data_IF_949887878231
#
_entry.id   IF_949887878231
#
_cell.length_a   1.000
_cell.length_b   1.000
_cell.length_c   1.000
_cell.angle_alpha   90.00
_cell.angle_beta   90.00
_cell.angle_gamma   90.00
#
_symmetry.space_group_name_H-M   'P 1'
#
loop_
_entity.id
_entity.type
_entity.pdbx_description
1 polymer ?
#
# COMPACT_ATOMS: atom_id res chain seq x y z
N UNK A 1 49.30 -23.20 -42.11
CA UNK A 1 47.60 -23.53 -42.62
C UNK A 1 46.90 -23.45 -41.38
N UNK A 2 45.69 -22.84 -41.24
CA UNK A 2 44.13 -22.71 -40.13
C UNK A 2 44.74 -21.90 -39.13
N UNK A 3 44.79 -20.83 -38.55
CA UNK A 3 44.74 -20.32 -37.30
C UNK A 3 43.06 -20.40 -37.00
N UNK A 4 43.15 -20.72 -36.08
CA UNK A 4 41.26 -20.95 -35.35
C UNK A 4 41.47 -20.34 -34.32
N UNK A 5 40.19 -19.38 -34.92
CA UNK A 5 40.05 -18.25 -34.19
C UNK A 5 38.86 -18.37 -32.84
N UNK A 6 38.84 -18.86 -31.67
CA UNK A 6 37.67 -19.47 -31.28
C UNK A 6 37.10 -17.66 -30.62
N UNK A 7 35.74 -17.43 -31.34
CA UNK A 7 35.52 -16.60 -30.86
C UNK A 7 34.50 -17.06 -29.47
N UNK A 8 34.85 -16.69 -28.62
CA UNK A 8 33.76 -17.31 -27.26
C UNK A 8 32.69 -16.39 -27.19
N UNK A 9 31.41 -16.62 -27.80
CA UNK A 9 30.27 -15.51 -27.42
C UNK A 9 29.79 -15.95 -26.44
N UNK A 10 30.26 -14.71 -25.46
CA UNK A 10 29.87 -14.74 -24.18
C UNK A 10 28.64 -13.83 -24.24
N UNK A 11 27.17 -14.65 -24.55
CA UNK A 11 25.81 -14.27 -24.18
C UNK A 11 25.34 -13.58 -22.81
N UNK A 12 26.08 -12.26 -22.74
CA UNK A 12 25.43 -11.59 -21.31
C UNK A 12 23.88 -11.38 -21.73
N UNK A 13 23.01 -12.61 -21.16
CA UNK A 13 22.12 -12.41 -20.90
C UNK A 13 22.05 -11.28 -18.81
N UNK A 14 22.10 -10.07 -19.13
CA UNK A 14 21.51 -9.12 -18.76
C UNK A 14 19.83 -9.63 -18.16
N UNK A 15 19.45 -10.31 -17.20
CA UNK A 15 18.42 -10.10 -16.50
C UNK A 15 18.36 -8.91 -16.37
N UNK A 16 17.32 -8.26 -17.15
CA UNK A 16 16.71 -7.20 -17.48
C UNK A 16 15.05 -7.77 -16.98
N UNK A 17 15.18 -7.73 -15.60
CA UNK A 17 14.08 -8.58 -15.66
C UNK A 17 12.75 -8.47 -16.24
N UNK A 18 12.09 -9.28 -16.87
CA UNK A 18 11.33 -9.03 -17.81
C UNK A 18 9.80 -8.99 -17.51
N UNK A 19 9.73 -7.84 -17.01
CA UNK A 19 8.45 -6.91 -16.53
C UNK A 19 7.67 -7.91 -17.94
N UNK A 20 6.44 -8.64 -16.99
CA UNK A 20 5.40 -9.06 -18.05
C UNK A 20 4.75 -7.93 -18.27
N UNK A 21 3.40 -8.35 -19.06
CA UNK A 21 2.41 -7.08 -19.88
C UNK A 21 1.97 -6.31 -18.41
N UNK A 22 1.46 -7.99 -18.03
CA UNK A 22 0.69 -7.79 -16.54
C UNK A 22 1.24 -6.86 -15.36
N UNK A 23 2.20 -7.14 -14.97
CA UNK A 23 3.29 -6.43 -13.75
C UNK A 23 3.30 -5.30 -14.54
N UNK A 24 3.10 -4.53 -15.62
CA UNK A 24 3.69 -3.38 -16.44
C UNK A 24 2.20 -2.61 -15.84
N UNK A 25 1.18 -3.50 -16.54
CA UNK A 25 -0.20 -2.79 -15.72
C UNK A 25 -0.54 -2.89 -14.54
N UNK A 26 0.09 -3.99 -13.64
CA UNK A 26 -0.04 -3.43 -12.03
C UNK A 26 0.54 -2.16 -12.02
N UNK A 27 1.88 -2.08 -12.14
CA UNK A 27 2.52 -1.08 -12.00
C UNK A 27 2.14 0.60 -12.25
N UNK A 28 1.48 0.59 -13.16
CA UNK A 28 0.96 1.63 -14.26
C UNK A 28 -0.80 1.86 -12.97
N UNK A 29 -1.23 0.91 -12.49
CA UNK A 29 -2.20 1.08 -11.35
C UNK A 29 -1.77 1.76 -10.24
N UNK A 30 -0.84 1.17 -10.02
CA UNK A 30 0.05 1.83 -8.21
C UNK A 30 0.18 2.68 -8.50
N UNK A 31 0.53 3.47 -9.72
CA UNK A 31 0.77 4.90 -9.83
C UNK A 31 -0.14 5.90 -10.31
N UNK A 32 -1.24 5.30 -10.28
CA UNK A 32 -2.35 6.08 -10.52
C UNK A 32 -2.66 6.31 -12.04
N UNK A 33 -1.78 5.76 -12.83
CA UNK A 33 -2.01 6.06 -14.09
C UNK A 33 -2.82 4.93 -14.89
N UNK A 34 -4.18 4.50 -14.47
CA UNK A 34 -5.67 4.00 -14.86
C UNK A 34 -5.83 3.80 -16.27
N UNK A 35 -5.84 4.83 -16.81
CA UNK A 35 -6.15 4.92 -18.02
C UNK A 35 -5.15 3.79 -19.10
N UNK A 36 -3.67 4.09 -18.49
CA UNK A 36 -2.91 3.35 -19.81
C UNK A 36 -2.97 1.81 -18.77
N UNK A 37 -3.08 1.67 -17.75
CA UNK A 37 -2.75 0.28 -17.06
C UNK A 37 -4.58 -0.19 -17.60
N UNK A 38 -5.38 -0.10 -17.88
CA UNK A 38 -6.28 -0.17 -18.34
C UNK A 38 -6.15 -0.71 -19.44
N UNK A 39 -5.78 0.08 -20.39
CA UNK A 39 -5.18 -0.40 -22.35
C UNK A 39 -4.14 -2.06 -21.87
N UNK A 40 -3.29 -1.70 -21.04
CA UNK A 40 -2.41 -3.18 -21.39
C UNK A 40 -3.59 -3.78 -20.92
N UNK A 41 -4.46 -4.16 -19.52
CA UNK A 41 -5.03 -5.31 -18.97
C UNK A 41 -5.97 -5.44 -20.38
N UNK A 42 -6.39 -4.60 -20.87
CA UNK A 42 -7.87 -4.91 -21.97
C UNK A 42 -6.80 -5.91 -23.23
N UNK A 43 -5.68 -5.29 -23.75
CA UNK A 43 -5.02 -6.79 -24.55
C UNK A 43 -4.57 -7.98 -23.90
N UNK A 44 -4.15 -7.98 -22.51
CA UNK A 44 -3.85 -9.11 -21.89
C UNK A 44 -5.27 -9.62 -21.86
N UNK A 45 -6.57 -9.26 -21.71
CA UNK A 45 -7.86 -9.82 -21.43
C UNK A 45 -8.26 -10.60 -22.89
N UNK A 46 -7.95 -9.73 -24.01
CA UNK A 46 -8.76 -10.28 -25.29
C UNK A 46 -7.48 -11.11 -25.99
N UNK A 47 -6.22 -11.53 -25.36
CA UNK A 47 -5.67 -12.43 -25.94
C UNK A 47 -6.08 -13.82 -24.88
N UNK A 48 -6.69 -13.74 -23.39
CA UNK A 48 -7.68 -14.75 -23.07
C UNK A 48 -7.23 -14.57 -21.30
N UNK A 49 -5.82 -13.77 -20.94
CA UNK A 49 -5.86 -14.00 -19.80
C UNK A 49 -6.15 -13.59 -18.56
N UNK A 50 -7.09 -14.48 -17.59
CA UNK A 50 -7.98 -14.45 -16.53
C UNK A 50 -7.39 -13.43 -15.57
N UNK A 51 -6.08 -13.64 -15.55
CA UNK A 51 -6.01 -12.45 -14.43
C UNK A 51 -5.79 -11.24 -14.67
N UNK A 52 -5.41 -10.61 -16.13
CA UNK A 52 -5.60 -9.45 -16.79
C UNK A 52 -6.85 -8.85 -16.39
N UNK A 53 -7.86 -9.87 -16.97
CA UNK A 53 -9.24 -9.78 -16.89
C UNK A 53 -9.93 -9.01 -15.57
N UNK A 54 -9.19 -9.99 -14.72
CA UNK A 54 -9.55 -9.33 -13.24
C UNK A 54 -8.93 -7.93 -12.81
N UNK A 55 -7.69 -8.00 -13.35
CA UNK A 55 -7.11 -6.07 -12.89
C UNK A 55 -7.59 -5.48 -14.04
N UNK A 56 -7.93 -5.39 -14.85
CA UNK A 56 -9.37 -4.76 -15.81
C UNK A 56 -10.47 -4.39 -14.99
N UNK A 57 -11.07 -5.46 -14.48
CA UNK A 57 -12.06 -5.03 -13.64
C UNK A 57 -11.98 -4.11 -12.62
N UNK A 58 -10.76 -4.31 -11.80
CA UNK A 58 -10.46 -3.69 -10.85
C UNK A 58 -10.02 -2.03 -11.21
N UNK A 59 -9.71 -1.98 -12.61
CA UNK A 59 -9.05 -0.56 -12.88
C UNK A 59 -9.96 0.24 -13.82
N UNK A 60 -11.16 -0.42 -14.26
CA UNK A 60 -12.55 0.37 -14.51
C UNK A 60 -13.27 0.81 -13.60
N UNK A 61 -13.31 -0.21 -12.35
CA UNK A 61 -13.74 0.28 -11.03
C UNK A 61 -12.95 1.83 -10.41
N UNK A 62 -11.69 1.73 -10.83
CA UNK A 62 -11.31 3.02 -10.16
C UNK A 62 -11.80 4.13 -11.52
N UNK A 63 -11.74 4.26 -12.50
CA UNK A 63 -11.83 4.53 -13.79
C UNK A 63 -13.52 5.54 -13.41
N UNK A 64 -14.52 4.78 -12.76
CA UNK A 64 -15.65 4.72 -12.37
C UNK A 64 -16.83 4.42 -13.67
N UNK A 65 -16.20 3.21 -13.96
CA UNK A 65 -16.81 2.26 -15.07
C UNK A 65 -17.27 0.92 -14.27
N UNK A 66 -18.40 1.66 -13.24
CA UNK A 66 -18.95 0.55 -11.94
C UNK A 66 -19.44 -0.63 -12.71
N UNK A 67 -20.55 -0.46 -13.60
CA UNK A 67 -20.91 -1.88 -13.88
C UNK A 67 -20.69 -2.27 -14.81
N UNK A 68 -19.58 -2.11 -16.10
CA UNK A 68 -18.77 -2.90 -16.92
C UNK A 68 -17.91 -3.31 -15.81
N UNK A 69 -17.13 -3.08 -14.89
CA UNK A 69 -16.60 -3.55 -13.76
C UNK A 69 -16.78 -4.85 -13.69
N UNK A 70 -18.34 -4.52 -13.06
CA UNK A 70 -19.30 -5.90 -12.92
C UNK A 70 -19.03 -7.13 -13.66
N UNK A 71 -19.60 -6.84 -15.54
CA UNK A 71 -19.32 -7.88 -16.37
C UNK A 71 -17.86 -8.32 -16.45
N UNK A 72 -16.69 -7.36 -16.65
CA UNK A 72 -15.69 -7.74 -16.36
C UNK A 72 -14.93 -8.90 -15.02
N UNK A 73 -15.25 -8.55 -13.81
CA UNK A 73 -15.47 -9.36 -13.28
C UNK A 73 -16.18 -10.58 -13.35
N UNK A 74 -17.30 -10.73 -13.78
CA UNK A 74 -17.84 -11.89 -14.30
C UNK A 74 -17.06 -12.47 -15.20
N UNK A 75 -16.52 -12.29 -16.25
CA UNK A 75 -16.01 -12.62 -17.61
C UNK A 75 -14.60 -13.29 -16.68
N UNK A 76 -13.56 -12.73 -16.24
CA UNK A 76 -12.46 -13.10 -15.22
C UNK A 76 -13.33 -14.05 -14.53
N UNK A 77 -13.95 -14.54 -13.67
CA UNK A 77 -14.72 -15.46 -12.80
C UNK A 77 -14.73 -16.73 -13.92
N UNK A 78 -15.36 -16.24 -14.93
CA UNK A 78 -16.02 -17.74 -15.99
C UNK A 78 -14.80 -17.98 -16.83
N UNK A 79 -13.30 -17.14 -16.57
CA UNK A 79 -12.08 -17.71 -17.37
C UNK A 79 -11.47 -18.79 -15.82
N UNK A 80 -11.83 -18.75 -14.64
CA UNK A 80 -11.24 -19.44 -13.71
C UNK A 80 -10.27 -18.51 -12.57
N UNK A 81 -10.48 -16.99 -12.94
CA UNK A 81 -9.40 -15.98 -12.16
C UNK A 81 -10.23 -16.11 -10.68
N UNK A 82 -9.31 -16.61 -9.41
CA UNK A 82 -9.94 -16.42 -8.15
C UNK A 82 -10.31 -15.92 -7.43
N UNK A 83 -9.08 -14.62 -8.09
CA UNK A 83 -9.82 -13.39 -7.65
C UNK A 83 -10.79 -12.06 -7.87
N UNK A 84 -11.10 -12.82 -9.37
CA UNK A 84 -12.06 -12.20 -9.60
C UNK A 84 -13.91 -12.53 -9.23
N UNK A 85 -13.23 -14.20 -8.82
CA UNK A 85 -14.45 -15.16 -7.79
C UNK A 85 -14.38 -15.05 -6.58
N UNK A 86 -13.35 -14.04 -5.96
CA UNK A 86 -13.11 -13.67 -4.34
C UNK A 86 -14.25 -12.48 -4.64
N UNK A 87 -14.12 -11.40 -5.43
CA UNK A 87 -15.01 -10.25 -5.77
C UNK A 87 -16.53 -10.30 -5.74
N UNK A 88 -16.62 -11.63 -6.98
CA UNK A 88 -18.06 -11.89 -6.81
C UNK A 88 -18.95 -13.02 -5.60
N UNK A 89 -17.90 -13.40 -4.95
CA UNK A 89 -18.13 -13.97 -3.97
C UNK A 89 -18.70 -13.38 -2.23
N UNK A 90 -18.84 -12.14 -2.27
CA UNK A 90 -18.49 -10.86 -1.39
C UNK A 90 -17.65 -11.53 -0.35
N UNK A 91 -16.46 -11.54 -0.25
CA UNK A 91 -15.63 -12.14 0.57
C UNK A 91 -14.91 -11.42 1.67
N UNK A 92 -14.39 -11.56 2.83
CA UNK A 92 -13.94 -10.41 3.53
C UNK A 92 -12.26 -10.51 3.39
N UNK A 93 -12.39 -10.08 1.87
CA UNK A 93 -10.64 -9.97 1.26
C UNK A 93 -10.85 -8.39 0.72
N UNK A 94 -11.81 -8.12 0.44
CA UNK A 94 -11.55 -6.68 -0.51
C UNK A 94 -12.82 -5.68 0.90
N UNK A 95 -12.17 -5.00 0.87
CA UNK A 95 -12.57 -4.07 2.44
C UNK A 95 -13.79 -2.98 1.66
N UNK A 96 -15.32 -3.32 1.93
CA UNK A 96 -16.39 -2.98 1.70
C UNK A 96 -16.09 -3.76 0.48
N UNK A 97 -16.57 -4.29 -0.16
CA UNK A 97 -17.39 -5.28 -1.06
C UNK A 97 -18.12 -4.57 -2.35
N UNK A 98 -18.14 -3.95 -3.30
CA UNK A 98 -19.46 -2.96 -3.78
C UNK A 98 -20.51 -4.34 -4.67
N UNK A 99 -19.88 -5.42 -4.13
CA UNK A 99 -20.75 -6.14 -5.37
C UNK A 99 -22.33 -6.15 -5.54
N UNK A 100 -22.71 -6.47 -4.62
CA UNK A 100 -23.97 -6.51 -3.95
C UNK A 100 -24.94 -5.42 -4.33
N UNK A 101 -24.02 -3.94 -3.83
CA UNK A 101 -24.93 -2.35 -3.76
C UNK A 101 -24.83 -2.25 -5.44
N UNK A 102 -23.73 -2.45 -5.98
CA UNK A 102 -23.99 -2.47 -7.30
C UNK A 102 -24.60 -3.31 -8.36
N UNK A 103 -25.53 -4.10 -7.59
CA UNK A 103 -26.17 -5.16 -8.30
C UNK A 103 -25.53 -5.89 -9.23
N UNK A 104 -24.02 -6.62 -8.87
CA UNK A 104 -23.47 -6.59 -10.10
C UNK A 104 -23.84 -8.67 -9.47
N UNK A 105 -23.12 -10.00 -10.49
CA UNK A 105 -23.75 -10.97 -10.55
C UNK A 105 -22.78 -12.07 -9.55
N UNK A 106 -23.62 -11.40 -8.36
CA UNK A 106 -22.39 -11.81 -7.00
C UNK A 106 -23.51 -13.47 -6.41
N UNK A 107 -22.96 -14.31 -6.07
CA UNK A 107 -23.04 -15.74 -6.19
C UNK A 107 -22.36 -16.43 -4.99
N UNK A 108 -22.63 -16.85 -4.11
CA UNK A 108 -21.84 -17.96 -2.72
C UNK A 108 -20.95 -18.77 -3.38
N UNK A 109 -21.78 -19.80 -4.88
CA UNK A 109 -20.91 -20.63 -5.44
C UNK A 109 -19.58 -19.72 -6.11
N UNK A 110 -18.98 -18.72 -6.15
CA UNK A 110 -18.08 -17.98 -6.13
C UNK A 110 -17.14 -18.29 -5.11
N UNK A 111 -17.40 -17.85 -3.62
CA UNK A 111 -16.78 -18.07 -2.95
C UNK A 111 -16.32 -19.43 -2.79
N UNK A 112 -16.75 -20.71 -2.78
CA UNK A 112 -16.23 -21.77 -3.39
C UNK A 112 -15.24 -21.97 -4.26
N UNK A 113 -15.73 -21.55 -5.32
CA UNK A 113 -14.48 -21.74 -6.55
C UNK A 113 -13.14 -20.76 -6.17
N UNK A 114 -13.24 -19.84 -6.12
CA UNK A 114 -12.36 -18.70 -5.04
C UNK A 114 -11.08 -19.54 -4.11
N UNK A 115 -11.95 -20.27 -3.14
CA UNK A 115 -11.29 -20.56 -2.61
C UNK A 115 -10.27 -21.89 -2.91
N UNK A 116 -10.67 -23.18 -3.40
CA UNK A 116 -10.07 -23.85 -4.42
C UNK A 116 -9.22 -23.59 -5.26
N UNK A 117 -9.29 -22.42 -6.02
CA UNK A 117 -8.10 -21.48 -6.72
C UNK A 117 -6.80 -20.94 -5.67
N UNK A 118 -7.25 -20.35 -5.17
CA UNK A 118 -6.52 -20.00 -4.02
C UNK A 118 -5.36 -21.05 -2.79
N UNK A 119 -6.26 -22.46 -2.99
CA UNK A 119 -5.58 -23.04 -2.54
C UNK A 119 -4.73 -23.60 -3.21
N UNK A 120 -5.03 -23.51 -4.62
CA UNK A 120 -4.03 -24.16 -5.56
C UNK A 120 -2.69 -23.27 -5.76
N UNK A 121 -3.11 -21.86 -5.83
CA UNK A 121 -1.91 -21.06 -5.88
C UNK A 121 -1.17 -21.20 -4.57
N UNK A 122 -1.78 -21.34 -3.55
CA UNK A 122 -0.92 -20.94 -2.32
C UNK A 122 -0.10 -22.55 -1.99
N UNK A 123 -0.47 -23.56 -2.50
CA UNK A 123 0.62 -24.88 -2.49
C UNK A 123 1.10 -24.65 -3.80
N UNK A 124 1.38 -23.51 -4.81
CA UNK A 124 2.01 -23.63 -5.86
C UNK A 124 2.96 -22.56 -4.73
N UNK A 125 3.29 -22.16 -3.78
CA UNK A 125 3.65 -20.64 -3.31
C UNK A 125 3.64 -19.91 -2.89
N UNK A 126 2.52 -19.35 -3.56
CA UNK A 126 1.34 -17.85 -3.58
C UNK A 126 0.94 -17.18 -2.23
N UNK A 127 2.29 -16.72 -1.45
CA UNK A 127 1.85 -15.90 -0.19
C UNK A 127 0.39 -14.98 0.15
N UNK A 128 0.10 -14.10 -1.04
CA UNK A 128 -1.27 -13.83 -0.76
C UNK A 128 -2.42 -14.61 -0.95
N UNK A 129 -2.41 -15.91 -1.52
CA UNK A 129 -3.20 -16.77 -1.66
C UNK A 129 -3.44 -17.32 -0.80
N UNK A 130 -2.53 -17.99 0.25
CA UNK A 130 -2.32 -18.16 1.37
C UNK A 130 -3.28 -17.46 2.39
N UNK A 131 -2.79 -16.59 1.96
CA UNK A 131 -3.86 -15.22 3.16
C UNK A 131 -4.95 -14.94 2.69
N UNK A 132 -5.67 -14.65 1.08
CA UNK A 132 -6.98 -15.00 1.13
C UNK A 132 -7.34 -16.08 1.02
N UNK A 133 -7.10 -17.29 1.33
CA UNK A 133 -7.60 -18.96 1.87
C UNK A 133 -7.57 -18.79 3.30
N UNK A 134 -6.81 -18.47 3.96
CA UNK A 134 -6.56 -18.46 5.63
C UNK A 134 -7.56 -17.29 6.28
N UNK A 135 -7.76 -16.07 5.60
CA UNK A 135 -9.21 -15.26 6.33
C UNK A 135 -10.36 -15.36 5.80
N UNK A 136 -11.10 -16.86 4.26
CA UNK A 136 -12.23 -17.14 4.24
C UNK A 136 -12.00 -18.52 4.44
N UNK A 137 -11.41 -19.26 5.04
CA UNK A 137 -11.73 -20.54 5.60
C UNK A 137 -11.11 -20.57 6.80
N UNK A 138 -12.07 -21.45 7.75
CA UNK A 138 -11.77 -21.19 9.42
C UNK A 138 -11.78 -23.13 9.05
N UNK A 139 -10.34 -23.14 9.96
CA UNK A 139 -9.69 -24.83 9.83
C UNK A 139 -9.53 -25.17 11.60
N UNK A 140 -10.40 -26.27 11.45
CA UNK A 140 -10.85 -27.14 12.89
C UNK A 140 -9.32 -26.95 14.02
N UNK A 141 -7.69 -26.97 13.83
CA UNK A 141 -7.08 -26.90 14.41
C UNK A 141 -7.37 -25.05 14.69
N UNK A 142 -7.73 -24.04 14.74
CA UNK A 142 -8.14 -22.66 14.84
C UNK A 142 -8.50 -23.02 16.48
N UNK A 143 -9.54 -23.83 16.86
CA UNK A 143 -10.32 -23.54 17.77
C UNK A 143 -8.96 -24.63 19.21
N UNK A 144 -7.90 -25.11 18.62
CA UNK A 144 -7.02 -25.75 19.66
C UNK A 144 -5.63 -24.87 19.50
N UNK A 145 -6.31 -23.56 20.77
CA UNK A 145 -5.03 -22.31 20.97
C UNK A 145 -3.53 -22.58 20.91
N UNK A 146 -2.63 -23.71 21.68
CA UNK A 146 -1.41 -23.65 21.15
C UNK A 146 -1.39 -24.57 20.13
N UNK A 147 -2.34 -25.13 19.29
CA UNK A 147 -1.45 -25.97 18.10
C UNK A 147 -2.38 -24.44 16.58
N UNK A 148 -3.15 -24.11 17.45
CA UNK A 148 -3.44 -22.64 15.92
C UNK A 148 -2.04 -21.91 15.89
N UNK A 149 -1.59 -21.37 16.89
CA UNK A 149 -0.61 -20.34 17.21
C UNK A 149 0.90 -21.32 16.20
N UNK A 150 1.08 -22.11 16.98
CA UNK A 150 2.03 -22.83 15.89
C UNK A 150 1.99 -23.25 14.29
N UNK A 151 0.52 -23.43 13.73
CA UNK A 151 0.26 -23.61 12.43
C UNK A 151 0.10 -22.37 11.96
N UNK A 152 -0.60 -21.06 12.71
CA UNK A 152 -0.51 -19.87 11.93
C UNK A 152 1.17 -19.39 12.05
N UNK A 153 2.12 -19.44 12.86
CA UNK A 153 4.00 -19.42 12.60
C UNK A 153 4.68 -20.08 11.20
N UNK A 154 3.84 -21.35 11.29
CA UNK A 154 4.11 -21.95 9.93
C UNK A 154 3.43 -21.16 8.79
N UNK A 155 2.62 -21.04 9.16
CA UNK A 155 1.59 -20.58 7.28
C UNK A 155 2.33 -18.99 7.35
N UNK A 156 2.20 -18.61 7.86
CA UNK A 156 3.38 -17.02 8.30
C UNK A 156 4.61 -16.69 7.59
N UNK A 157 5.19 -17.70 7.64
CA UNK A 157 6.71 -18.35 7.85
C UNK A 157 6.87 -18.54 6.35
N UNK A 158 6.29 -18.79 5.50
CA UNK A 158 5.76 -19.83 4.39
C UNK A 158 5.40 -18.31 3.49
N UNK A 159 4.66 -17.96 3.55
CA UNK A 159 3.75 -16.83 3.14
C UNK A 159 4.39 -15.47 3.07
N UNK A 160 4.83 -14.96 3.63
CA UNK A 160 5.44 -13.58 3.72
C UNK A 160 6.50 -13.33 2.72
N UNK A 161 7.74 -14.24 2.27
CA UNK A 161 8.69 -14.59 1.95
C UNK A 161 8.37 -14.33 0.49
N UNK A 162 6.77 -15.04 0.03
CA UNK A 162 6.59 -15.02 -1.27
C UNK A 162 5.14 -14.30 -1.37
N UNK A 163 5.08 -12.88 -0.77
CA UNK A 163 4.40 -11.73 -0.78
C UNK A 163 3.25 -11.60 0.07
N UNK A 164 2.98 -12.54 0.99
CA UNK A 164 1.78 -12.57 1.86
C UNK A 164 2.11 -11.41 3.07
N UNK A 165 2.07 -10.53 2.86
CA UNK A 165 2.34 -9.15 3.42
C UNK A 165 1.47 -8.97 4.04
N UNK A 166 0.26 -9.11 3.65
CA UNK A 166 -1.03 -8.91 4.26
C UNK A 166 -1.42 -9.78 6.14
N UNK A 167 -0.52 -10.85 6.45
CA UNK A 167 -0.24 -11.18 7.12
C UNK A 167 0.10 -10.30 8.69
N UNK A 168 0.64 -9.58 8.11
CA UNK A 168 1.66 -8.69 9.07
C UNK A 168 0.76 -7.25 9.78
N UNK A 169 -0.60 -7.04 9.10
CA UNK A 169 -1.22 -6.25 9.37
C UNK A 169 -2.65 -7.03 10.61
N UNK A 170 -2.36 -8.14 10.92
CA UNK A 170 -3.79 -8.88 11.86
C UNK A 170 -3.01 -9.34 12.78
N UNK A 171 -3.17 -9.13 14.18
CA UNK A 171 -2.68 -9.68 15.37
C UNK A 171 -2.51 -10.97 15.65
N UNK A 172 -4.04 -11.44 14.95
CA UNK A 172 -4.19 -13.09 15.73
C UNK A 172 -2.95 -13.88 14.99
N UNK A 173 -2.33 -13.62 14.42
CA UNK A 173 -1.10 -14.38 13.34
C UNK A 173 0.04 -14.37 14.48
N UNK A 174 0.05 -13.52 15.12
CA UNK A 174 1.68 -13.33 16.24
C UNK A 174 1.32 -13.38 17.53
N UNK A 175 2.34 -13.82 18.24
CA UNK A 175 2.50 -14.18 19.59
C UNK A 175 2.68 -12.91 20.73
N UNK A 176 3.73 -12.17 19.76
CA UNK A 176 4.15 -10.56 20.28
C UNK A 176 4.23 -9.48 18.95
N UNK A 177 4.06 -8.37 19.47
CA UNK A 177 4.54 -7.43 18.33
C UNK A 177 5.91 -7.47 18.24
N UNK A 178 7.29 -8.23 18.86
CA UNK A 178 8.60 -8.44 18.62
C UNK A 178 8.59 -9.86 17.92
N UNK A 179 7.58 -10.31 18.00
CA UNK A 179 8.15 -11.77 16.82
C UNK A 179 7.51 -11.20 15.27
N UNK A 180 6.57 -10.38 14.82
CA UNK A 180 6.86 -9.91 14.10
C UNK A 180 7.62 -9.05 12.86
N UNK A 181 8.80 -8.48 14.16
CA UNK A 181 10.04 -7.46 13.85
C UNK A 181 10.67 -8.09 12.46
N UNK A 182 10.85 -9.39 12.52
CA UNK A 182 11.76 -10.19 11.05
C UNK A 182 11.57 -10.56 9.84
N UNK A 183 10.11 -10.18 10.48
CA UNK A 183 8.74 -10.25 8.88
C UNK A 183 8.90 -9.08 8.52
N UNK A 184 8.69 -8.24 9.40
CA UNK A 184 8.62 -6.44 9.12
C UNK A 184 9.96 -6.06 8.02
N UNK A 185 11.21 -6.45 8.83
CA UNK A 185 12.68 -6.57 7.74
C UNK A 185 12.78 -6.85 6.84
N UNK A 186 11.80 -8.10 7.04
CA UNK A 186 11.96 -8.89 5.73
C UNK A 186 11.52 -8.15 4.08
N UNK A 187 10.37 -8.28 4.83
CA UNK A 187 8.98 -7.43 3.80
C UNK A 187 9.12 -6.14 3.47
N UNK A 188 10.21 -5.14 4.22
CA UNK A 188 10.85 -3.83 3.98
C UNK A 188 11.73 -4.20 3.36
N UNK A 189 12.66 -5.24 3.68
CA UNK A 189 13.73 -5.34 2.71
C UNK A 189 13.70 -5.89 1.12
N UNK A 190 12.31 -6.61 0.79
CA UNK A 190 11.65 -6.78 -0.18
C UNK A 190 11.22 -5.74 -1.27
N UNK A 191 11.10 -4.44 -0.15
CA UNK A 191 10.84 -3.03 -1.06
C UNK A 191 8.97 -2.65 -0.94
N UNK A 192 8.47 -3.42 0.22
CA UNK A 192 7.31 -3.10 0.33
C UNK A 192 7.42 -2.23 1.86
N UNK A 193 6.84 -0.90 0.84
CA UNK A 193 6.64 0.50 1.79
C UNK A 193 5.94 0.37 2.94
N UNK A 194 4.48 -0.31 2.65
CA UNK A 194 3.82 -0.36 4.17
C UNK A 194 4.13 -1.15 5.19
N UNK A 195 5.43 -2.02 5.24
CA UNK A 195 5.93 -2.42 6.12
C UNK A 195 7.41 -1.82 6.76
N UNK A 196 8.04 -0.88 5.85
CA UNK A 196 8.59 0.61 6.44
C UNK A 196 8.24 1.53 7.20
N UNK A 197 6.77 1.86 6.59
CA UNK A 197 5.87 2.63 7.68
C UNK A 197 5.30 1.75 9.02
N UNK A 198 5.28 0.32 9.11
CA UNK A 198 4.88 -0.42 9.88
C UNK A 198 6.30 -0.21 11.10
N UNK A 199 7.67 -0.80 10.25
CA UNK A 199 8.71 0.14 11.06
C UNK A 199 8.99 1.09 11.98
N UNK A 200 8.66 2.18 11.38
CA UNK A 200 8.71 3.96 12.10
C UNK A 200 7.73 3.54 12.93
N UNK A 201 6.55 3.09 13.19
CA UNK A 201 6.04 2.53 14.45
C UNK A 201 6.60 2.13 15.54
N UNK A 202 8.01 1.60 15.09
CA UNK A 202 8.73 0.73 15.64
C UNK A 202 9.89 0.97 16.53
N UNK A 203 9.71 2.23 16.80
CA UNK A 203 11.37 3.16 16.82
C UNK A 203 11.88 3.33 18.24
N UNK A 204 10.39 2.83 19.31
CA UNK A 204 11.29 2.24 20.58
C UNK A 204 11.91 0.98 20.46
N UNK A 205 11.53 0.01 19.82
CA UNK A 205 12.61 -1.26 19.19
C UNK A 205 13.35 -1.11 18.58
N UNK A 206 13.45 -0.47 17.29
CA UNK A 206 14.60 -0.32 16.45
C UNK A 206 15.34 0.96 16.46
N UNK A 207 15.37 1.77 17.53
CA UNK A 207 15.85 3.36 17.28
C UNK A 207 14.90 3.92 16.37
N UNK A 208 15.01 5.37 17.15
CA UNK A 208 14.54 6.38 15.84
C UNK A 208 15.19 6.72 14.61
N UNK A 209 16.44 6.74 14.33
CA UNK A 209 17.27 6.59 13.48
C UNK A 209 17.08 5.58 12.04
N UNK A 210 17.31 4.44 12.72
CA UNK A 210 16.45 3.18 12.06
C UNK A 210 15.30 3.52 11.60
N UNK A 211 14.06 3.72 12.46
CA UNK A 211 12.98 4.16 12.32
C UNK A 211 12.24 4.91 11.17
N UNK A 212 13.71 6.53 11.50
CA UNK A 212 13.99 7.26 9.91
C UNK A 212 14.33 6.74 8.84
N UNK A 213 15.41 5.82 8.71
CA UNK A 213 15.58 5.67 7.92
C UNK A 213 14.63 4.85 7.11
N UNK A 214 13.91 3.95 7.34
CA UNK A 214 12.52 2.88 6.82
C UNK A 214 11.77 4.17 6.35
N UNK A 215 11.19 4.69 6.81
CA UNK A 215 9.90 5.74 6.48
C UNK A 215 10.32 6.97 5.29
N UNK A 216 11.98 7.27 5.25
CA UNK A 216 12.27 7.91 4.24
C UNK A 216 12.59 7.03 2.45
N UNK A 217 13.03 5.64 2.99
CA UNK A 217 12.73 4.99 1.96
C UNK A 217 11.13 4.30 1.14
N UNK A 218 10.66 4.48 1.90
CA UNK A 218 9.18 3.93 1.95
C UNK A 218 8.73 5.49 0.99
N UNK A 219 9.24 6.66 1.40
CA UNK A 219 8.62 8.37 0.49
C UNK A 219 9.56 7.65 -0.62
N UNK A 220 10.79 7.44 -1.10
CA UNK A 220 11.66 7.61 -1.89
C UNK A 220 11.34 6.73 -3.19
N UNK A 221 10.29 5.53 -2.54
CA UNK A 221 9.48 4.25 -3.02
C UNK A 221 8.18 5.06 -3.92
N UNK A 222 8.09 6.21 -3.48
CA UNK A 222 6.73 6.89 -3.75
C UNK A 222 5.46 6.86 -3.23
N UNK A 223 5.55 6.15 -1.71
CA UNK A 223 4.74 5.46 -0.53
C UNK A 223 3.89 7.17 0.04
N UNK A 224 2.59 7.56 -0.99
CA UNK A 224 2.49 8.63 -0.03
C UNK A 224 2.48 8.52 1.76
N UNK A 225 1.29 7.58 1.76
CA UNK A 225 0.83 7.30 2.94
C UNK A 225 2.16 7.44 4.29
N UNK A 226 3.93 7.13 3.76
CA UNK A 226 4.54 7.62 4.63
C UNK A 226 4.83 8.93 4.76
N UNK A 227 4.93 9.82 3.39
CA UNK A 227 5.24 11.41 3.76
C UNK A 227 3.99 11.45 4.86
N UNK A 228 3.14 11.06 4.87
CA UNK A 228 1.86 11.75 5.69
C UNK A 228 2.09 11.30 7.18
N UNK A 229 2.47 10.14 7.44
CA UNK A 229 3.14 9.85 8.26
C UNK A 229 4.21 10.80 9.55
N UNK A 230 5.21 11.76 8.38
CA UNK A 230 6.16 12.55 8.65
C UNK A 230 5.11 13.43 9.02
N UNK A 231 4.40 13.99 8.12
CA UNK A 231 3.44 15.15 8.34
C UNK A 231 2.89 15.10 9.51
N UNK A 232 2.41 14.44 9.77
CA UNK A 232 1.31 14.00 11.10
C UNK A 232 2.58 14.03 12.62
N UNK A 233 3.87 13.66 12.71
CA UNK A 233 4.67 13.32 13.19
C UNK A 233 5.26 14.81 13.39
N UNK A 234 5.42 15.68 12.35
CA UNK A 234 6.01 16.84 13.13
C UNK A 234 4.58 17.81 13.11
N UNK A 235 3.67 17.45 13.32
CA UNK A 235 2.36 18.49 13.37
C UNK A 235 2.17 18.17 15.11
N UNK A 236 2.42 17.26 15.50
CA UNK A 236 1.90 17.36 16.66
C UNK A 236 3.28 16.82 17.67
N UNK A 237 4.45 16.50 17.18
CA UNK A 237 5.33 15.68 17.73
C UNK A 237 5.30 14.37 18.05
N UNK A 238 6.33 14.05 18.49
CA UNK A 238 6.84 12.26 19.14
C UNK A 238 7.19 11.81 20.43
N UNK A 239 6.72 11.15 21.01
CA UNK A 239 6.84 10.81 22.84
C UNK A 239 7.14 9.43 22.55
N UNK A 240 8.58 8.72 23.59
CA UNK A 240 8.37 7.45 23.62
C UNK A 240 7.42 7.22 24.62
N UNK A 241 7.60 5.80 25.01
CA UNK A 241 6.98 5.27 25.98
C UNK A 241 6.75 5.93 27.27
N UNK A 242 7.90 6.26 27.95
CA UNK A 242 8.26 7.17 28.84
C UNK A 242 7.60 8.37 29.02
N UNK A 243 7.10 9.10 27.66
CA UNK A 243 6.75 10.15 27.51
C UNK A 243 7.55 10.95 27.25
N UNK A 244 8.87 11.00 27.04
CA UNK A 244 10.53 11.88 26.53
C UNK A 244 9.70 12.01 24.88
N UNK A 245 10.20 13.84 24.92
CA UNK A 245 9.59 14.13 23.52
C UNK A 245 11.12 13.51 22.75
N UNK A 246 11.01 12.72 21.74
CA UNK A 246 11.83 12.05 20.41
C UNK A 246 11.51 13.42 19.48
N UNK A 247 10.35 14.13 19.18
CA UNK A 247 10.38 14.48 18.19
C UNK A 247 9.37 15.86 18.42
N UNK A 248 9.95 16.95 18.02
CA UNK A 248 9.13 18.47 18.42
C UNK A 248 8.20 18.34 17.15
N UNK A 249 7.24 19.13 17.77
CA UNK A 249 6.44 19.83 16.63
C UNK A 249 7.16 21.01 15.54
N UNK A 250 7.07 20.99 14.77
CA UNK A 250 7.99 21.51 13.48
C UNK A 250 6.97 21.55 12.17
N UNK A 251 6.41 23.28 12.43
CA UNK A 251 5.72 23.79 11.14
C UNK A 251 6.24 23.30 10.10
N UNK A 252 7.35 24.10 9.85
CA UNK A 252 7.90 23.88 8.25
C UNK A 252 8.02 22.27 7.87
N UNK A 253 8.26 21.74 8.53
CA UNK A 253 8.38 20.32 8.34
C UNK A 253 7.16 19.46 8.21
N UNK A 254 6.12 20.01 8.85
CA UNK A 254 4.89 19.50 8.61
C UNK A 254 4.17 19.96 7.08
N UNK A 255 4.80 21.42 6.86
CA UNK A 255 4.31 21.44 5.95
C UNK A 255 4.83 21.21 4.77
N UNK A 256 6.42 20.75 4.66
CA UNK A 256 6.92 20.19 3.30
C UNK A 256 6.48 18.79 3.61
N UNK A 257 6.09 17.93 4.01
CA UNK A 257 5.95 16.64 4.01
C UNK A 257 4.14 16.48 3.97
N UNK A 258 3.38 17.65 4.38
CA UNK A 258 1.65 17.82 3.83
C UNK A 258 1.91 17.88 2.52
N UNK A 259 2.70 18.53 1.69
CA UNK A 259 3.20 18.87 0.21
C UNK A 259 3.85 17.81 -0.25
N UNK A 260 4.20 17.19 0.08
CA UNK A 260 5.43 15.78 -0.69
C UNK A 260 4.33 14.69 -0.37
N UNK A 261 3.07 14.51 0.47
CA UNK A 261 2.14 13.80 0.72
C UNK A 261 1.27 13.90 -1.19
N UNK A 262 1.33 15.24 -0.89
CA UNK A 262 0.50 15.71 -2.16
C UNK A 262 0.72 15.18 -3.77
N UNK A 263 1.78 16.15 -3.11
CA UNK A 263 2.81 15.50 -4.55
C UNK A 263 3.07 13.83 -5.17
N UNK A 264 3.21 13.20 -4.12
CA UNK A 264 3.26 11.45 -4.06
C UNK A 264 1.53 11.17 -4.26
N UNK A 265 0.66 12.06 -4.45
CA UNK A 265 -0.53 11.63 -4.68
C UNK A 265 -1.47 11.00 -3.79
N UNK A 266 -1.00 11.26 -2.25
CA UNK A 266 -1.78 11.00 -1.47
C UNK A 266 -2.82 12.41 -1.27
N UNK A 267 -3.28 12.53 -0.10
CA UNK A 267 -4.39 13.26 0.83
C UNK A 267 -3.61 14.54 1.03
N UNK A 268 -3.19 15.65 0.32
CA UNK A 268 -2.96 17.05 1.26
C UNK A 268 -3.75 18.06 1.72
N UNK A 269 -3.75 18.27 3.38
CA UNK A 269 -4.28 19.28 3.72
C UNK A 269 -4.02 20.83 3.49
N UNK A 270 -5.03 21.55 3.95
CA UNK A 270 -4.68 23.11 3.97
C UNK A 270 -3.72 23.52 4.02
N UNK A 271 -3.01 24.34 3.54
CA UNK A 271 -1.80 24.85 3.51
C UNK A 271 -1.88 25.76 5.08
N UNK A 272 -3.09 26.84 5.18
CA UNK A 272 -3.66 27.66 6.03
C UNK A 272 -3.49 26.96 7.40
N UNK A 273 -3.88 25.45 7.43
CA UNK A 273 -4.20 24.60 8.66
C UNK A 273 -2.95 24.58 9.35
N UNK A 274 -1.49 24.80 8.41
CA UNK A 274 -0.65 24.24 8.76
C UNK A 274 0.11 25.06 9.40
N UNK A 275 0.59 26.18 8.52
CA UNK A 275 1.34 27.81 8.34
C UNK A 275 1.14 28.84 9.09
N UNK A 276 -0.36 28.70 9.89
CA UNK A 276 -0.89 29.38 10.69
C UNK A 276 -1.52 28.85 11.82
N UNK A 277 -1.52 29.21 13.54
CA UNK A 277 -2.38 29.26 14.18
C UNK A 277 -2.89 30.41 14.57
N UNK A 278 -4.23 30.40 15.49
CA UNK A 278 -4.96 31.08 15.96
C UNK A 278 -4.29 31.63 17.63
N UNK A 279 -3.90 32.74 17.23
CA UNK A 279 -3.67 33.87 18.79
C UNK A 279 -4.65 33.72 19.83
N UNK A 280 -4.49 33.49 21.31
CA UNK A 280 -4.93 33.18 22.05
C UNK A 280 -4.48 34.05 23.32
N UNK A 281 -5.68 34.50 24.07
CA UNK A 281 -5.33 35.53 24.83
C UNK A 281 -5.23 34.47 26.25
N UNK A 282 -4.34 34.72 27.81
CA UNK A 282 -4.32 33.84 28.91
C UNK A 282 -5.47 33.35 29.54
N UNK A 283 -6.80 33.09 28.92
CA UNK A 283 -7.94 32.57 29.21
C UNK A 283 -7.91 30.91 28.19
N UNK A 284 -7.69 31.07 27.09
CA UNK A 284 -7.06 30.33 25.81
C UNK A 284 -8.50 30.74 24.80
N UNK A 285 -9.16 32.03 24.66
CA UNK A 285 -9.68 32.08 24.11
C UNK A 285 -9.46 32.84 22.40
N UNK A 286 -9.23 32.64 21.58
CA UNK A 286 -9.13 32.97 20.01
C UNK A 286 -9.59 34.33 19.93
N UNK A 287 -7.96 35.47 19.80
CA UNK A 287 -8.34 36.64 19.61
C UNK A 287 -9.28 37.38 18.48
N UNK A 288 -9.52 38.44 18.60
CA UNK A 288 -10.19 39.06 17.06
C UNK A 288 -10.06 40.47 17.05
N UNK A 289 -9.58 40.61 15.77
CA UNK A 289 -9.23 42.46 15.45
C UNK A 289 -10.60 43.13 16.41
N UNK A 290 -9.89 44.25 15.55
CA UNK A 290 -11.35 45.46 16.27
C UNK A 290 -12.85 44.87 14.98
N UNK A 291 -12.75 44.53 13.89
CA UNK A 291 -13.76 44.05 12.88
C UNK A 291 -14.50 42.69 13.65
N UNK A 292 -13.91 42.03 14.52
CA UNK A 292 -14.23 40.33 15.29
C UNK A 292 -13.15 39.66 13.89
N UNK A 293 -12.69 39.62 13.25
CA UNK A 293 -11.74 38.82 12.23
C UNK A 293 -10.76 38.21 13.39
N UNK A 294 -10.61 37.16 13.14
CA UNK A 294 -9.27 35.96 14.35
C UNK A 294 -8.22 36.44 13.79
N UNK A 295 -7.21 36.71 14.72
CA UNK A 295 -5.88 37.14 14.31
C UNK A 295 -5.08 35.61 14.52
N UNK A 296 -4.17 35.44 13.61
CA UNK A 296 -3.51 34.44 13.52
C UNK A 296 -2.03 34.48 13.36
N UNK A 297 -1.01 33.87 14.26
CA UNK A 297 0.04 33.79 14.54
C UNK A 297 0.69 33.26 12.93
N UNK A 298 1.88 33.65 12.08
CA UNK A 298 2.27 32.83 10.93
C UNK A 298 3.83 31.87 11.45
N UNK A 299 3.30 30.95 11.57
CA UNK A 299 4.26 29.89 11.44
C UNK A 299 5.47 29.65 10.51
N UNK A 300 4.55 29.96 9.10
CA UNK A 300 5.67 29.55 8.15
C UNK A 300 5.06 30.85 7.04
N UNK A 301 5.96 31.75 6.92
CA UNK A 301 5.72 32.47 5.41
C UNK A 301 5.74 31.91 4.47
N UNK A 302 5.11 32.71 3.50
CA UNK A 302 4.83 32.35 1.78
C UNK A 302 6.44 32.21 1.39
N UNK A 303 7.40 33.01 1.92
CA UNK A 303 8.42 32.67 1.09
C UNK A 303 9.14 31.45 1.78
N UNK A 304 8.99 31.29 2.61
CA UNK A 304 9.08 29.69 3.34
C UNK A 304 8.58 28.64 2.69
N UNK A 305 7.41 28.72 2.18
CA UNK A 305 6.38 27.93 1.49
C UNK A 305 6.98 27.43 0.23
N UNK A 306 7.36 28.49 -0.66
CA UNK A 306 7.51 29.11 -1.93
C UNK A 306 9.20 28.94 -2.20
N UNK A 307 9.68 28.52 -1.02
CA UNK A 307 11.02 27.70 -1.43
C UNK A 307 11.21 26.16 -0.69
N UNK A 308 10.31 26.00 -0.06
CA UNK A 308 10.03 24.23 -0.04
C UNK A 308 9.00 23.69 -0.95
N UNK A 309 8.09 24.34 -1.55
CA UNK A 309 7.37 23.75 -2.69
C UNK A 309 8.09 23.59 -4.20
N UNK A 310 9.67 24.51 -4.08
CA UNK A 310 10.51 23.91 -4.97
C UNK A 310 11.08 22.36 -4.74
N UNK A 311 11.32 22.84 -3.61
CA UNK A 311 12.73 21.74 -2.83
C UNK A 311 11.67 19.96 -3.21
N UNK A 312 10.26 20.43 -2.66
CA UNK A 312 8.88 19.12 -2.86
C UNK A 312 9.26 18.75 -4.42
N UNK A 313 9.43 19.84 -5.40
CA UNK A 313 9.32 19.49 -6.77
C UNK A 313 10.27 18.97 -7.41
N UNK A 314 11.37 19.40 -7.19
CA UNK A 314 12.42 19.23 -7.03
C UNK A 314 12.72 17.53 -6.66
N UNK A 315 12.43 17.21 -5.28
CA UNK A 315 12.73 15.52 -4.86
C UNK A 315 11.57 14.73 -5.51
N UNK A 316 10.57 15.14 -5.88
CA UNK A 316 9.64 13.73 -6.60
C UNK A 316 9.74 13.83 -8.03
N UNK A 317 10.53 14.70 -9.00
CA UNK A 317 10.81 14.62 -10.09
C UNK A 317 11.27 13.42 -11.22
N UNK A 318 11.36 12.57 -10.16
CA UNK A 318 12.15 11.23 -10.77
C UNK A 318 11.22 10.55 -10.16
N UNK A 319 10.50 10.65 -9.13
CA UNK A 319 9.47 9.65 -7.72
C UNK A 319 8.13 9.61 -8.84
N UNK A 320 7.74 8.16 -9.18
CA UNK A 320 6.47 8.28 -9.21
C UNK A 320 5.52 7.67 -7.86
N UNK A 321 4.41 8.09 -7.79
CA UNK A 321 3.29 7.62 -7.04
C UNK A 321 3.16 6.51 -7.23
N UNK A 322 3.26 5.24 -5.49
CA UNK A 322 3.40 3.74 -5.70
C UNK A 322 2.26 3.61 -4.40
N UNK A 323 0.79 2.91 -5.06
CA UNK A 323 0.05 2.73 -3.70
C UNK A 323 0.49 1.13 -3.11
N UNK A 324 1.13 0.40 -3.83
CA UNK A 324 1.66 -0.84 -2.82
C UNK A 324 1.09 -1.68 -3.02
N UNK A 325 -0.50 -1.43 -3.88
CA UNK A 325 -1.64 -2.26 -3.98
C UNK A 325 -1.87 -3.89 -4.50
N UNK A 326 -1.75 -4.53 -3.80
CA UNK A 326 -2.19 -5.89 -4.56
C UNK A 326 -3.08 -6.55 -4.64
N UNK A 327 -3.54 -7.91 -5.02
CA UNK A 327 -5.08 -8.46 -4.95
C UNK A 327 -5.93 -9.34 -3.50
N UNK A 328 -4.86 -8.24 -2.46
CA UNK A 328 -5.47 -8.37 -1.64
C UNK A 328 -5.55 -7.40 -0.46
N UNK A 329 -5.29 -6.03 -0.86
CA UNK A 329 -4.91 -4.55 -0.17
C UNK A 329 -6.14 -3.98 -1.33
N UNK A 330 -6.73 -3.80 -3.03
CA UNK A 330 -7.27 -3.20 -3.73
C UNK A 330 -8.59 -2.98 -2.61
N UNK A 331 -8.79 -1.53 -2.79
CA UNK A 331 -10.20 -1.62 -2.33
C UNK A 331 -11.35 -0.92 -3.15
N UNK A 332 -12.33 -1.52 -3.46
CA UNK A 332 -13.33 -1.18 -3.96
C UNK A 332 -14.30 -0.23 -3.86
N UNK A 333 -14.12 0.50 -2.95
CA UNK A 333 -15.47 1.70 -2.37
C UNK A 333 -14.44 3.47 -3.02
#
# INVERSE_FOLDING_TARGET
>A
MKKFIVICLMLLHSAVWANTPIEQGIRLFNQKEYQQAQQIFQQQSDVGSAYATFWLGVTQYKNRQHFEAGDTFLKAAEMGDPWAMGVLGDVNLYANNPCKFLGWPCDEKWLTKAKQGWKVLAENGNGKAAFALKINQREWWEYIPFYRQSRYQEIVSKAIPNGGYKFLDYNTYWDSSEAKLPYLKLAANQGYAPAMETLYYRMDTIGYDEAMKWINKAIELGYAEAARTLYLAYRVGEKDRDGNVILQPDPKKAYFYNRLTGALGGEEKLAHLITQEPVHDDDGIPLADENGEPVFEILVTEQEQAEMDKQVAEFVKDIKPNLFLDETSIDLF
#
